data_IF_411931846506
#
_entry.id   IF_411931846506
#
_cell.length_a   1.000
_cell.length_b   1.000
_cell.length_c   1.000
_cell.angle_alpha   90.00
_cell.angle_beta   90.00
_cell.angle_gamma   90.00
#
_symmetry.space_group_name_H-M   'P 1'
#
loop_
_entity.id
_entity.type
_entity.pdbx_description
1 polymer ?
#
# COMPACT_ATOMS: atom_id res chain seq x y z
N UNK A 1 5.06 8.17 -16.19
CA UNK A 1 5.84 7.03 -16.28
C UNK A 1 4.64 6.38 -14.77
N UNK A 2 4.47 4.90 -15.41
CA UNK A 2 3.63 4.22 -14.87
C UNK A 2 4.14 3.07 -13.93
N UNK A 3 3.74 2.88 -12.59
CA UNK A 3 4.68 2.09 -11.75
C UNK A 3 4.75 0.64 -12.01
N UNK A 4 4.69 0.46 -12.98
CA UNK A 4 4.77 -1.16 -13.99
C UNK A 4 6.02 -1.01 -14.78
N UNK A 5 6.15 0.52 -15.23
CA UNK A 5 7.30 0.59 -15.90
C UNK A 5 8.57 0.38 -15.23
N UNK A 6 8.58 0.40 -14.14
CA UNK A 6 9.80 -0.52 -13.58
C UNK A 6 10.28 -1.89 -13.86
N UNK A 7 9.02 -2.52 -13.92
CA UNK A 7 9.00 -4.26 -14.37
C UNK A 7 10.73 -4.91 -14.80
N UNK A 8 10.60 -4.03 -15.86
CA UNK A 8 11.90 -4.71 -16.57
C UNK A 8 12.91 -4.86 -15.80
N UNK A 9 13.18 -3.69 -15.11
CA UNK A 9 14.79 -3.47 -14.02
C UNK A 9 14.28 -4.42 -13.17
N UNK A 10 13.49 -4.54 -12.29
CA UNK A 10 12.87 -5.43 -11.56
C UNK A 10 13.13 -6.84 -12.13
N UNK A 11 12.83 -7.53 -13.24
CA UNK A 11 12.78 -9.00 -13.44
C UNK A 11 14.61 -9.45 -14.08
N UNK A 12 15.11 -8.06 -14.41
CA UNK A 12 16.34 -8.21 -15.25
C UNK A 12 17.46 -8.43 -14.08
N UNK A 13 17.24 -7.52 -12.97
CA UNK A 13 17.73 -8.48 -11.35
C UNK A 13 17.04 -9.24 -11.05
N UNK A 14 16.27 -9.91 -11.26
CA UNK A 14 15.69 -11.18 -10.26
C UNK A 14 15.04 -10.82 -9.01
N UNK A 15 14.76 -9.30 -8.81
CA UNK A 15 14.11 -9.15 -7.20
C UNK A 15 12.78 -9.75 -7.01
N UNK A 16 12.68 -10.61 -6.14
CA UNK A 16 11.29 -11.31 -6.20
C UNK A 16 10.78 -11.10 -4.78
N UNK A 17 11.51 -10.29 -4.01
CA UNK A 17 10.85 -9.47 -2.67
C UNK A 17 11.40 -8.47 -2.26
N UNK A 18 10.63 -7.36 -1.61
CA UNK A 18 10.98 -6.25 -1.16
C UNK A 18 10.26 -5.72 -0.37
N UNK A 19 10.63 -4.79 0.63
CA UNK A 19 9.68 -3.78 1.50
C UNK A 19 10.01 -2.74 0.67
N UNK A 20 8.42 -1.82 0.78
CA UNK A 20 8.18 -1.15 -0.11
C UNK A 20 8.06 0.34 1.29
N UNK A 21 8.57 0.98 1.13
CA UNK A 21 8.14 3.12 1.35
C UNK A 21 7.47 3.50 0.28
N UNK A 22 6.21 3.93 0.20
CA UNK A 22 5.59 5.27 -0.67
C UNK A 22 5.31 6.37 0.26
N UNK A 23 6.19 7.52 -0.16
CA UNK A 23 5.88 8.68 -0.11
C UNK A 23 5.40 9.85 -1.05
N UNK A 24 3.99 9.28 -1.66
CA UNK A 24 3.78 10.36 -2.87
C UNK A 24 2.94 11.03 -2.70
N UNK A 25 2.87 12.48 -2.82
CA UNK A 25 1.68 13.45 -2.48
C UNK A 25 0.52 13.49 -3.77
N UNK A 26 -0.30 12.94 -3.41
CA UNK A 26 -1.91 13.22 -3.79
C UNK A 26 -1.65 12.03 -5.50
N UNK A 27 -0.67 11.02 -5.29
CA UNK A 27 -0.78 10.10 -6.58
C UNK A 27 -0.46 8.42 -6.21
N UNK A 28 -1.34 8.58 -4.43
CA UNK A 28 -1.84 7.08 -3.97
C UNK A 28 -2.35 6.17 -4.90
N UNK A 29 -3.81 6.81 -5.37
CA UNK A 29 -4.23 6.06 -6.47
C UNK A 29 -3.66 5.64 -7.55
N UNK A 30 -2.85 6.48 -8.29
CA UNK A 30 -2.34 6.30 -9.10
C UNK A 30 -0.84 4.98 -9.62
N UNK A 31 -0.69 5.04 -8.16
CA UNK A 31 0.52 3.96 -7.89
C UNK A 31 -0.50 2.42 -8.14
N UNK A 32 -1.60 2.44 -7.26
CA UNK A 32 -2.70 1.79 -7.19
C UNK A 32 -3.57 0.92 -8.30
N UNK A 33 -3.55 1.88 -9.41
CA UNK A 33 -4.26 1.86 -10.74
C UNK A 33 -3.13 0.94 -11.46
N UNK A 34 -1.80 1.48 -11.80
CA UNK A 34 -0.56 1.41 -12.58
C UNK A 34 0.38 0.25 -11.99
N UNK A 35 0.37 -0.51 -10.79
CA UNK A 35 1.31 -1.04 -10.16
C UNK A 35 0.83 -2.48 -10.11
N UNK A 36 0.01 -3.03 -11.07
CA UNK A 36 -0.56 -4.24 -10.67
C UNK A 36 -0.04 -5.25 -10.92
N UNK A 37 1.60 -5.15 -12.12
CA UNK A 37 2.15 -5.95 -12.78
C UNK A 37 3.54 -6.23 -11.59
N UNK A 38 3.69 -5.36 -11.14
CA UNK A 38 4.55 -5.59 -10.20
C UNK A 38 3.94 -5.89 -8.81
N UNK A 39 3.00 -6.18 -8.24
CA UNK A 39 2.32 -6.59 -6.65
C UNK A 39 1.94 -7.83 -7.69
N UNK A 40 1.93 -8.39 -8.22
CA UNK A 40 1.86 -10.26 -8.91
C UNK A 40 3.45 -10.86 -9.43
N UNK A 41 4.13 -9.97 -9.53
CA UNK A 41 5.77 -10.28 -9.95
C UNK A 41 6.02 -10.56 -8.65
N UNK A 42 6.21 -9.10 -7.63
CA UNK A 42 7.25 -8.82 -6.80
C UNK A 42 6.46 -9.21 -5.13
N UNK A 43 6.94 -10.29 -4.36
CA UNK A 43 6.20 -10.64 -3.24
C UNK A 43 6.33 -9.51 -2.47
N UNK A 44 5.88 -8.62 -1.97
CA UNK A 44 5.95 -7.40 -1.26
C UNK A 44 5.18 -7.58 0.20
N UNK A 45 6.00 -8.40 1.61
CA UNK A 45 5.18 -8.30 2.68
C UNK A 45 4.50 -7.10 2.71
N UNK A 46 5.38 -5.69 2.97
CA UNK A 46 4.89 -4.48 4.24
C UNK A 46 5.17 -3.49 3.15
N UNK A 47 4.19 -3.06 3.03
CA UNK A 47 3.97 -1.72 2.59
C UNK A 47 3.95 -0.35 3.68
N UNK A 48 5.17 0.91 3.75
CA UNK A 48 4.56 2.06 4.74
C UNK A 48 3.74 2.79 3.32
N UNK A 49 3.34 3.63 3.95
CA UNK A 49 2.61 4.66 3.06
C UNK A 49 2.36 5.67 3.66
N UNK A 50 3.27 6.86 3.54
CA UNK A 50 2.73 7.97 4.04
C UNK A 50 1.65 8.75 3.79
N UNK A 51 0.92 9.67 4.30
CA UNK A 51 -0.20 10.75 4.04
C UNK A 51 0.10 11.85 4.44
N UNK A 52 -0.62 12.91 3.46
CA UNK A 52 -0.62 14.43 4.13
C UNK A 52 -2.02 14.60 4.59
N UNK A 53 -1.69 15.15 6.05
CA UNK A 53 -2.49 15.03 6.89
C UNK A 53 -4.10 16.12 6.55
N UNK A 54 -3.57 17.14 5.34
CA UNK A 54 -4.51 18.17 5.13
C UNK A 54 -5.28 17.76 3.83
N UNK A 55 -5.41 16.17 3.19
CA UNK A 55 -5.61 16.29 2.08
C UNK A 55 -7.09 14.51 1.91
N UNK A 56 -7.74 15.34 2.83
CA UNK A 56 -9.15 14.31 2.99
C UNK A 56 -9.63 14.03 1.62
N UNK A 57 -9.45 12.82 1.03
CA UNK A 57 -10.38 12.80 0.00
C UNK A 57 -10.58 11.50 -0.06
N UNK A 58 -12.23 11.18 0.63
CA UNK A 58 -12.52 10.05 0.60
C UNK A 58 -12.79 8.79 -0.48
N UNK A 59 -12.58 9.00 -1.50
CA UNK A 59 -12.63 8.91 -2.64
C UNK A 59 -11.19 7.89 -3.29
N UNK A 60 -10.29 8.47 -3.14
CA UNK A 60 -8.55 7.96 -3.11
C UNK A 60 -8.58 7.21 -1.21
N UNK A 61 -8.79 7.37 -0.66
CA UNK A 61 -8.72 6.74 0.52
C UNK A 61 -9.48 5.13 0.12
N UNK A 62 -10.93 5.35 -0.09
CA UNK A 62 -11.32 3.97 -0.51
C UNK A 62 -10.80 3.20 -1.29
N UNK A 63 -10.04 3.88 -2.35
CA UNK A 63 -9.62 2.89 -3.77
C UNK A 63 -8.32 2.29 -3.54
N UNK A 64 -7.69 3.18 -2.85
CA UNK A 64 -6.09 2.03 -1.85
C UNK A 64 -6.98 1.77 -0.78
N UNK A 65 -7.75 1.67 -0.11
CA UNK A 65 -8.35 0.46 0.74
C UNK A 65 -8.52 -0.37 -0.04
N UNK A 66 -9.71 -0.68 -0.89
CA UNK A 66 -10.22 -1.49 -2.10
C UNK A 66 -9.33 -2.27 -2.67
N UNK A 67 -8.13 -1.28 -2.97
CA UNK A 67 -7.23 -2.27 -3.92
C UNK A 67 -6.21 -3.04 -2.65
N UNK A 68 -5.47 -2.69 -1.71
CA UNK A 68 -4.81 -3.59 -0.88
C UNK A 68 -5.61 -4.43 -0.34
N UNK A 69 -6.90 -4.93 0.34
CA UNK A 69 -7.42 -5.62 0.84
C UNK A 69 -8.21 -6.54 -0.21
N UNK A 70 -8.25 -6.02 -1.31
CA UNK A 70 -8.31 -7.07 -2.73
C UNK A 70 -6.79 -8.00 -3.58
N UNK A 71 -5.76 -7.48 -2.59
CA UNK A 71 -4.77 -7.96 -2.39
C UNK A 71 -4.63 -9.16 -1.43
N UNK A 72 -4.92 -9.14 -0.28
CA UNK A 72 -4.63 -9.73 0.39
C UNK A 72 -3.76 -9.01 1.87
N UNK A 73 -3.81 -7.72 1.63
CA UNK A 73 -3.48 -7.01 3.05
C UNK A 73 -4.03 -6.25 3.80
N UNK A 74 -4.03 -5.98 4.86
CA UNK A 74 -4.22 -5.44 6.26
C UNK A 74 -3.81 -3.73 6.46
N UNK A 75 -4.56 -3.06 6.49
CA UNK A 75 -4.11 -1.63 6.88
C UNK A 75 -4.05 -1.96 8.41
N UNK A 76 -2.82 -1.48 8.54
CA UNK A 76 -2.49 -1.67 10.52
C UNK A 76 -1.51 0.34 10.79
N UNK A 77 -2.13 0.87 11.57
CA UNK A 77 -1.50 1.49 12.49
C UNK A 77 -0.05 1.01 13.28
N UNK A 78 0.95 1.76 13.24
CA UNK A 78 2.41 1.11 14.03
C UNK A 78 2.38 -0.47 14.43
N UNK A 79 2.68 -0.40 12.88
CA UNK A 79 2.32 -2.60 13.10
C UNK A 79 1.75 -3.31 13.50
N UNK A 80 0.87 -2.87 14.84
CA UNK A 80 0.38 -3.54 15.77
C UNK A 80 -1.28 -3.60 15.66
N UNK A 81 -1.75 -1.82 15.25
CA UNK A 81 -2.67 -2.14 15.40
C UNK A 81 -4.06 -2.37 13.93
N UNK A 82 -4.53 -2.85 14.06
CA UNK A 82 -5.45 -3.04 12.74
C UNK A 82 -6.24 -1.64 12.48
N UNK A 83 -6.40 -1.23 11.52
CA UNK A 83 -7.11 0.23 11.52
C UNK A 83 -8.61 -0.66 10.58
N UNK A 84 -9.43 -0.45 11.49
CA UNK A 84 -10.79 -0.45 11.35
C UNK A 84 -11.33 0.54 9.89
N UNK A 85 -11.79 -0.05 9.13
CA UNK A 85 -11.97 0.43 7.95
C UNK A 85 -12.88 1.75 7.87
N UNK A 86 -14.13 1.73 9.06
CA UNK A 86 -15.15 2.34 9.31
C UNK A 86 -14.72 3.82 9.92
N UNK A 87 -13.56 3.73 10.68
CA UNK A 87 -12.74 4.48 11.21
C UNK A 87 -11.94 5.60 11.08
N UNK A 88 -10.93 4.67 10.12
CA UNK A 88 -9.83 4.98 8.97
C UNK A 88 -10.78 6.36 7.99
N UNK A 89 -11.75 5.90 7.38
CA UNK A 89 -12.07 7.14 6.67
C UNK A 89 -12.45 8.55 7.24
N UNK A 90 -12.91 7.87 9.02
CA UNK A 90 -13.53 9.31 9.74
C UNK A 90 -11.90 10.21 10.36
N UNK A 91 -10.65 9.21 10.67
CA UNK A 91 -9.50 9.43 11.17
C UNK A 91 -8.21 8.81 10.11
N UNK A 92 -8.23 9.38 9.23
CA UNK A 92 -6.88 8.53 8.24
C UNK A 92 -5.94 9.06 9.09
N UNK A 93 -4.99 8.22 9.30
CA UNK A 93 -4.01 8.10 9.99
C UNK A 93 -2.69 8.86 9.20
N UNK A 94 -1.54 9.62 9.52
CA UNK A 94 -0.36 9.77 8.35
C UNK A 94 0.27 8.75 7.86
N UNK A 95 0.57 7.18 8.68
CA UNK A 95 0.92 6.47 8.36
C UNK A 95 0.89 5.05 8.47
N UNK A 96 0.54 4.69 7.11
CA UNK A 96 -0.15 3.36 6.88
C UNK A 96 0.61 2.31 6.83
N UNK A 97 0.88 1.50 7.41
CA UNK A 97 1.14 0.13 7.37
C UNK A 97 0.54 -1.00 6.68
N UNK A 98 0.69 -1.21 5.66
CA UNK A 98 0.06 -2.59 4.78
C UNK A 98 0.66 -3.71 4.92
N UNK A 99 0.48 -4.66 5.54
CA UNK A 99 0.62 -5.68 5.84
C UNK A 99 0.27 -7.16 5.54
N UNK A 100 0.78 -8.08 4.74
CA UNK A 100 -0.15 -9.13 4.23
C UNK A 100 -0.12 -10.38 5.53
N UNK A 101 -1.66 -10.49 5.18
CA UNK A 101 -2.07 -11.64 6.35
C UNK A 101 -1.43 -12.15 6.87
N UNK A 102 -0.47 -12.90 6.21
CA UNK A 102 0.10 -14.31 6.63
C UNK A 102 1.34 -13.56 7.78
N UNK A 103 1.72 -12.27 7.83
CA UNK A 103 2.72 -11.57 8.62
C UNK A 103 1.96 -10.72 9.73
N UNK A 104 0.32 -11.24 9.51
CA UNK A 104 -0.37 -9.89 10.64
C UNK A 104 -0.05 -10.57 12.34
N UNK A 105 0.62 -11.31 12.07
CA UNK A 105 1.38 -11.91 13.69
C UNK A 105 2.54 -11.82 14.03
N UNK A 106 2.96 -10.41 13.12
CA UNK A 106 4.00 -9.57 13.76
C UNK A 106 3.36 -8.78 14.95
N UNK A 107 3.21 -8.97 15.96
CA UNK A 107 2.25 -8.26 16.76
C UNK A 107 1.46 -9.50 17.24
#
# INVERSE_FOLDING_TARGET
>A
MRFDDILPVLKWKNIRHAIMKVDIQWAEIYLCQTGDKVFDFVNIPVILMEWDIGARHDIRMQYVLKYFLGRGYVATVDMCKILDENDALRSWPPDVFWMKMNLSEIC
#
